data_IF_134853182892
#
_entry.id   IF_134853182892
#
_cell.length_a   1.000
_cell.length_b   1.000
_cell.length_c   1.000
_cell.angle_alpha   90.00
_cell.angle_beta   90.00
_cell.angle_gamma   90.00
#
_symmetry.space_group_name_H-M   'P 1'
#
loop_
_entity.id
_entity.type
_entity.pdbx_description
1 polymer ?
#
# COMPACT_ATOMS: atom_id res chain seq x y z
N UNK A 1 24.73 1.33 4.71
CA UNK A 1 24.34 1.64 2.77
C UNK A 1 22.70 0.57 3.19
N UNK A 2 22.09 1.63 3.47
CA UNK A 2 20.59 1.09 3.70
C UNK A 2 19.93 1.52 2.15
N UNK A 3 19.90 0.09 1.65
CA UNK A 3 19.62 -0.41 0.28
C UNK A 3 18.48 0.08 -0.04
N UNK A 4 18.07 1.27 -0.76
CA UNK A 4 16.83 1.37 -1.60
C UNK A 4 16.00 0.97 -2.45
N UNK A 5 16.69 -0.22 -2.90
CA UNK A 5 16.02 -1.48 -3.88
C UNK A 5 15.65 -2.14 -2.64
N UNK A 6 15.64 -2.45 -1.59
CA UNK A 6 15.31 -2.92 -0.70
C UNK A 6 13.67 -2.87 -0.11
N UNK A 7 13.28 -1.46 -0.04
CA UNK A 7 11.99 -0.87 0.36
C UNK A 7 11.21 -0.95 -0.84
N UNK A 8 11.80 -1.03 -2.28
CA UNK A 8 10.58 -1.07 -3.49
C UNK A 8 10.51 -2.60 -3.16
N UNK A 9 10.65 -3.74 -2.98
CA UNK A 9 10.72 -4.93 -2.77
C UNK A 9 9.57 -5.12 -1.31
N UNK A 10 9.01 -4.34 -0.74
CA UNK A 10 8.51 -4.10 0.27
C UNK A 10 6.98 -4.15 -0.30
N UNK A 11 6.62 -3.03 -1.27
CA UNK A 11 5.91 -2.58 -1.87
C UNK A 11 4.98 -3.82 -2.87
N UNK A 12 3.84 -4.32 -2.71
CA UNK A 12 3.29 -4.45 -3.90
C UNK A 12 3.48 -4.55 -5.20
N UNK A 13 3.74 -4.98 -5.93
CA UNK A 13 3.48 -4.48 -7.33
C UNK A 13 2.16 -3.71 -8.24
N UNK A 14 0.86 -4.27 -7.72
CA UNK A 14 -0.54 -3.95 -7.35
C UNK A 14 -1.22 -4.19 -6.97
N UNK A 15 -2.50 -3.31 -6.37
CA UNK A 15 -4.26 -3.34 -5.59
C UNK A 15 -5.04 -3.92 -6.60
N UNK A 16 -5.38 -4.19 -5.59
CA UNK A 16 -6.86 -4.64 -6.35
C UNK A 16 -8.15 -3.71 -6.36
N UNK A 17 -8.98 -3.14 -6.78
CA UNK A 17 -10.29 -1.73 -6.64
C UNK A 17 -10.99 -2.71 -6.68
N UNK A 18 -11.95 -2.63 -6.45
CA UNK A 18 -13.80 -3.12 -5.82
C UNK A 18 -14.23 -2.11 -7.48
N UNK A 19 -14.69 -2.30 -7.92
CA UNK A 19 -16.10 -1.97 -9.00
C UNK A 19 -17.21 -2.26 -8.88
N UNK A 20 -17.61 -2.59 -7.73
CA UNK A 20 -18.99 -3.14 -7.36
C UNK A 20 -19.26 -4.05 -8.34
N UNK A 21 -20.63 -4.02 -8.65
CA UNK A 21 -21.15 -4.99 -9.59
C UNK A 21 -19.97 -5.33 -11.06
N UNK A 22 -18.99 -4.56 -11.14
CA UNK A 22 -18.48 -4.66 -12.62
C UNK A 22 -16.97 -5.63 -12.17
N UNK A 23 -16.85 -5.82 -10.73
CA UNK A 23 -15.44 -6.73 -10.35
C UNK A 23 -14.41 -6.18 -9.93
N UNK A 24 -13.68 -6.64 -10.18
CA UNK A 24 -12.01 -5.96 -8.89
C UNK A 24 -11.14 -5.69 -10.96
N UNK A 25 -10.59 -4.43 -10.09
CA UNK A 25 -9.45 -4.24 -11.64
C UNK A 25 -8.14 -4.11 -10.92
N UNK A 26 -7.19 -4.49 -11.60
CA UNK A 26 -5.88 -4.33 -11.06
C UNK A 26 -5.12 -2.83 -11.40
N UNK A 27 -4.81 -2.51 -10.20
CA UNK A 27 -3.91 -1.18 -10.34
C UNK A 27 -2.53 -1.16 -9.61
N UNK A 28 -1.78 -0.72 -11.04
CA UNK A 28 -0.90 -0.18 -10.69
C UNK A 28 0.00 0.56 -9.05
N UNK A 29 0.98 -0.36 -8.25
CA UNK A 29 1.13 0.73 -7.17
C UNK A 29 2.46 1.60 -7.65
N UNK A 30 3.03 1.18 -8.74
CA UNK A 30 4.06 2.04 -9.57
C UNK A 30 3.70 3.42 -10.24
N UNK A 31 3.00 4.04 -9.31
CA UNK A 31 2.79 5.32 -9.74
C UNK A 31 2.44 6.50 -8.92
N UNK A 32 2.65 7.68 -9.29
CA UNK A 32 2.42 8.75 -8.00
C UNK A 32 1.06 9.05 -8.16
N UNK A 33 0.50 9.05 -6.62
CA UNK A 33 -1.07 9.26 -6.13
C UNK A 33 -1.15 10.70 -5.69
N UNK A 34 -0.22 11.37 -5.90
CA UNK A 34 -0.59 12.94 -5.76
C UNK A 34 -1.45 13.34 -6.93
N UNK A 35 -2.54 14.14 -6.32
CA UNK A 35 -3.28 14.87 -7.41
C UNK A 35 -2.64 16.02 -8.44
N UNK A 36 -1.45 16.01 -7.99
CA UNK A 36 -0.83 17.21 -9.34
C UNK A 36 0.51 16.40 -10.24
N UNK A 37 0.03 15.18 -9.88
CA UNK A 37 1.76 14.29 -10.61
C UNK A 37 0.25 12.72 -11.13
N UNK A 38 0.86 12.95 -12.64
CA UNK A 38 0.37 11.86 -13.59
C UNK A 38 2.09 11.00 -13.66
N UNK A 39 2.71 11.08 -12.70
CA UNK A 39 3.64 10.04 -13.02
C UNK A 39 3.45 8.39 -12.89
N UNK A 40 3.79 7.85 -14.06
CA UNK A 40 3.92 6.04 -13.98
C UNK A 40 5.07 5.61 -13.91
N UNK A 41 5.99 6.13 -14.09
CA UNK A 41 7.62 5.67 -14.49
C UNK A 41 8.04 5.31 -12.99
N UNK A 42 8.42 3.96 -12.48
CA UNK A 42 8.96 3.46 -11.20
C UNK A 42 10.17 4.04 -10.57
N UNK A 43 11.16 4.15 -12.07
CA UNK A 43 12.49 4.65 -11.81
C UNK A 43 12.36 5.99 -11.43
N UNK A 44 11.57 6.66 -11.58
CA UNK A 44 11.22 8.16 -10.91
C UNK A 44 10.98 8.52 -9.62
N UNK A 45 10.21 7.09 -8.95
CA UNK A 45 9.71 7.10 -7.43
C UNK A 45 10.63 6.32 -6.90
N UNK A 46 11.49 7.02 -5.78
CA UNK A 46 12.36 6.95 -4.82
C UNK A 46 11.42 6.53 -3.38
N UNK A 47 11.40 5.43 -2.79
CA UNK A 47 11.10 4.83 -1.82
C UNK A 47 12.60 5.25 -1.13
N UNK A 48 12.37 6.06 0.23
CA UNK A 48 13.22 6.51 1.16
C UNK A 48 13.43 6.23 2.46
N UNK A 49 12.23 5.86 3.19
CA UNK A 49 11.96 5.71 4.40
C UNK A 49 9.83 4.45 4.34
N UNK A 50 10.84 4.12 5.41
CA UNK A 50 9.77 3.22 6.34
C UNK A 50 9.40 3.02 7.80
N UNK A 51 8.32 2.86 7.82
CA UNK A 51 7.51 2.78 9.00
C UNK A 51 6.82 1.35 9.16
N UNK A 52 7.47 0.70 10.41
CA UNK A 52 6.19 -0.71 10.54
C UNK A 52 5.61 -0.23 11.74
N UNK A 53 4.69 -0.54 12.58
CA UNK A 53 3.36 -0.95 13.02
C UNK A 53 2.67 -1.90 13.19
N UNK A 54 3.13 -2.84 14.20
CA UNK A 54 2.48 -4.19 14.49
C UNK A 54 1.97 -4.61 15.79
N UNK A 55 0.68 -4.85 15.64
CA UNK A 55 -0.07 -5.53 17.00
C UNK A 55 -1.03 -6.58 16.80
N UNK A 56 -1.82 -6.69 17.65
CA UNK A 56 -2.43 -8.17 17.74
C UNK A 56 -3.42 -8.05 16.75
N UNK A 57 -3.87 -7.15 16.19
CA UNK A 57 -5.42 -6.61 15.36
C UNK A 57 -4.68 -6.50 13.83
N UNK A 58 -3.79 -5.46 13.55
CA UNK A 58 -3.36 -5.13 12.45
C UNK A 58 -1.75 -5.22 12.63
N UNK A 59 -1.46 -5.09 11.43
CA UNK A 59 0.33 -4.62 11.21
C UNK A 59 -0.51 -3.52 9.86
N UNK A 60 0.81 -2.58 9.90
CA UNK A 60 0.66 -1.39 9.22
C UNK A 60 2.47 -0.80 8.74
N UNK A 61 2.59 -0.59 7.47
CA UNK A 61 3.62 -0.71 7.05
C UNK A 61 3.32 0.46 5.85
N UNK A 62 4.21 1.95 6.63
CA UNK A 62 4.11 3.40 5.81
C UNK A 62 5.53 3.17 4.93
N UNK A 63 5.62 3.40 3.45
CA UNK A 63 6.44 3.58 2.38
C UNK A 63 6.40 4.96 2.30
N UNK A 64 7.69 5.49 2.27
CA UNK A 64 7.47 7.01 1.68
C UNK A 64 8.33 7.00 0.80
N UNK A 65 7.60 7.51 -0.52
CA UNK A 65 7.85 7.79 -1.28
C UNK A 65 8.27 9.05 -1.95
N UNK A 66 9.24 9.18 -2.64
CA UNK A 66 9.35 10.66 -3.18
C UNK A 66 9.57 10.34 -4.72
N UNK A 67 8.43 11.22 -5.41
CA UNK A 67 8.51 11.48 -7.03
C UNK A 67 9.43 12.20 -7.60
N UNK A 68 9.96 11.77 -8.08
CA UNK A 68 11.16 12.59 -9.19
C UNK A 68 11.01 14.02 -10.17
N UNK A 69 9.39 13.36 -10.63
CA UNK A 69 8.77 13.94 -11.29
C UNK A 69 8.00 15.73 -11.14
N UNK A 70 7.70 15.29 -10.01
CA UNK A 70 7.03 16.43 -9.45
C UNK A 70 7.70 16.80 -7.85
N UNK A 71 8.79 16.57 -7.79
CA UNK A 71 9.77 16.31 -6.44
C UNK A 71 8.49 16.26 -5.08
N UNK A 72 7.62 15.80 -5.01
CA UNK A 72 6.66 15.44 -4.30
C UNK A 72 6.93 14.47 -3.35
N UNK A 73 6.12 14.53 -1.94
CA UNK A 73 6.28 12.88 -0.94
C UNK A 73 4.95 12.34 -1.15
N UNK A 74 4.99 11.43 -1.34
CA UNK A 74 3.44 10.37 -1.04
C UNK A 74 4.10 9.56 -0.11
N UNK A 75 3.08 8.93 0.77
CA UNK A 75 3.04 7.92 1.53
C UNK A 75 2.28 6.41 1.04
N UNK A 76 2.90 5.41 0.42
CA UNK A 76 1.84 4.02 0.40
C UNK A 76 1.68 3.36 2.23
N UNK A 77 0.22 3.36 2.77
CA UNK A 77 0.31 2.75 3.98
C UNK A 77 -0.80 1.58 3.57
N UNK A 78 0.18 0.53 3.74
CA UNK A 78 -0.03 -1.42 3.80
C UNK A 78 -0.82 -1.63 4.63
N UNK A 79 -1.66 -1.92 5.29
CA UNK A 79 -2.80 -2.23 6.45
C UNK A 79 -3.46 -3.83 6.10
N UNK A 80 -2.62 -4.94 6.97
CA UNK A 80 -2.86 -5.69 7.29
C UNK A 80 -3.76 -5.99 8.10
N UNK A 81 -4.83 -6.62 8.42
CA UNK A 81 -5.94 -7.11 9.12
C UNK A 81 -5.63 -8.36 9.61
N UNK A 82 -5.30 -9.56 10.66
CA UNK A 82 -4.71 -10.31 10.89
C UNK A 82 -6.23 -10.96 11.44
N UNK A 83 -7.21 -10.67 11.34
CA UNK A 83 -8.56 -11.31 12.41
C UNK A 83 -9.58 -10.69 11.45
N UNK A 84 -10.37 -11.18 10.70
CA UNK A 84 -11.41 -10.40 9.81
C UNK A 84 -12.74 -11.40 10.12
N UNK A 85 -12.21 -12.73 10.31
CA UNK A 85 -13.23 -14.19 10.42
C UNK A 85 -13.03 -14.76 11.11
N UNK A 86 -13.98 -15.55 12.20
CA UNK A 86 -12.91 -17.19 12.55
C UNK A 86 -14.17 -17.35 11.56
N UNK A 87 -13.00 -18.50 10.86
CA UNK A 87 -12.94 -20.02 9.73
C UNK A 87 -14.53 -20.75 10.77
N UNK A 88 -15.70 -20.87 9.80
CA UNK A 88 -16.37 -21.59 10.25
C UNK A 88 -16.45 -22.95 10.29
N UNK A 89 -14.97 -23.32 9.83
CA UNK A 89 -14.90 -24.91 9.56
C UNK A 89 -13.85 -24.69 10.79
N UNK A 90 -14.20 -25.85 11.82
CA UNK A 90 -12.95 -26.56 12.98
C UNK A 90 -11.60 -27.71 12.58
N UNK A 91 -11.11 -26.76 11.54
CA UNK A 91 -9.84 -27.35 10.52
C UNK A 91 -8.94 -25.72 11.11
N UNK A 92 -7.48 -26.16 11.33
CA UNK A 92 -6.51 -25.42 11.34
C UNK A 92 -5.96 -24.98 10.41
N UNK A 93 -7.30 -23.60 9.89
CA UNK A 93 -6.43 -23.10 8.78
C UNK A 93 -6.23 -21.34 9.43
N UNK A 94 -5.10 -21.01 9.30
CA UNK A 94 -4.33 -19.67 9.62
C UNK A 94 -6.14 -18.33 9.56
N UNK A 95 -6.28 -17.35 10.42
CA UNK A 95 -7.41 -16.68 10.50
C UNK A 95 -7.50 -15.69 9.15
N UNK A 96 -8.42 -15.12 8.33
CA UNK A 96 -8.59 -14.65 6.70
C UNK A 96 -8.05 -13.23 7.24
N UNK A 97 -6.86 -13.18 6.22
CA UNK A 97 -6.63 -11.68 6.50
C UNK A 97 -7.11 -10.93 5.58
N UNK A 98 -6.60 -9.27 5.16
CA UNK A 98 -7.08 -8.51 4.51
C UNK A 98 -5.90 -7.12 4.48
N UNK A 99 -5.30 -7.05 3.18
CA UNK A 99 -4.40 -6.36 2.73
C UNK A 99 -4.95 -4.99 2.30
N UNK A 100 -5.02 -4.12 2.70
CA UNK A 100 -5.90 -2.52 2.32
C UNK A 100 -4.42 -1.83 2.11
N UNK A 101 -4.72 -0.79 1.08
CA UNK A 101 -3.58 -0.07 0.37
C UNK A 101 -4.43 1.47 0.44
N UNK A 102 -3.88 2.53 0.81
CA UNK A 102 -3.90 3.76 0.76
C UNK A 102 -3.12 4.61 0.93
N UNK A 103 -3.14 5.81 -0.29
CA UNK A 103 -2.04 7.21 -0.30
C UNK A 103 -2.29 8.06 0.31
N UNK A 104 -1.23 8.67 1.01
CA UNK A 104 -1.12 9.74 1.69
C UNK A 104 -0.59 10.63 1.29
N UNK A 105 -0.79 12.04 1.66
CA UNK A 105 -0.05 13.03 1.57
C UNK A 105 1.22 13.27 2.38
N UNK A 106 1.93 14.56 2.40
CA UNK A 106 3.55 14.21 3.24
C UNK A 106 3.08 14.32 4.96
N UNK A 107 2.11 15.20 5.04
CA UNK A 107 1.08 15.48 6.09
C UNK A 107 0.52 14.41 6.86
N UNK A 108 0.84 13.34 6.56
CA UNK A 108 -0.44 12.22 6.23
C UNK A 108 -1.97 11.73 6.25
N UNK A 109 -1.96 12.75 5.32
CA UNK A 109 -3.60 13.41 4.93
C UNK A 109 -3.69 12.15 4.31
N UNK A 110 -5.16 11.60 4.11
CA UNK A 110 -5.50 10.67 3.26
C UNK A 110 -5.88 10.93 1.83
N UNK A 111 -5.27 11.11 0.81
CA UNK A 111 -5.38 10.76 -0.15
C UNK A 111 -6.45 10.03 -0.97
N UNK A 112 -6.68 8.98 -0.60
CA UNK A 112 -7.76 7.59 -0.99
C UNK A 112 -7.43 6.37 -0.74
N UNK A 113 -8.61 6.12 -0.45
CA UNK A 113 -8.32 4.09 -0.29
C UNK A 113 -8.01 3.23 -2.36
N UNK A 114 -6.68 2.78 -2.16
CA UNK A 114 -6.35 2.47 -3.79
C UNK A 114 -6.84 1.33 -3.55
N UNK A 115 -7.08 -0.02 -2.70
CA UNK A 115 -7.26 -1.02 -3.21
C UNK A 115 -7.04 -2.17 -1.71
N UNK A 116 -7.01 -3.82 -2.29
CA UNK A 116 -6.67 -4.54 -1.50
C UNK A 116 -5.29 -5.51 -1.85
N UNK A 117 -4.90 -6.14 -1.49
CA UNK A 117 -3.29 -6.80 -1.69
C UNK A 117 -3.09 -8.20 -0.72
#
# INVERSE_FOLDING_TARGET
MTDEEDLRDEIPSYAYISLARRGMEKISLDQCFLKNCDNNDPKLLEPFKKEEFDNDKEQIRKIFIRCKKCEGIFILKLKTLKQIAKSTKESDEEPLSMGLVYALDEDENNLGHIGYF
#
